data_IF_343001628208
#
_entry.id   IF_343001628208
#
_cell.length_a   1.000
_cell.length_b   1.000
_cell.length_c   1.000
_cell.angle_alpha   90.00
_cell.angle_beta   90.00
_cell.angle_gamma   90.00
#
_symmetry.space_group_name_H-M   'P 1'
#
loop_
_entity.id
_entity.type
_entity.pdbx_description
1 polymer ?
#
# COMPACT_ATOMS: atom_id res chain seq x y z
N UNK A 1 14.10 6.35 34.01
CA UNK A 1 13.13 5.97 32.65
C UNK A 1 13.30 7.01 31.72
N UNK A 2 13.07 5.90 30.76
CA UNK A 2 12.59 6.83 29.27
C UNK A 2 11.45 7.00 29.35
N UNK A 3 10.64 8.58 29.04
CA UNK A 3 9.48 8.60 28.97
C UNK A 3 8.99 8.76 27.78
N UNK A 4 9.55 9.18 26.23
CA UNK A 4 9.18 9.69 25.04
C UNK A 4 10.35 9.38 24.43
N UNK A 5 9.87 9.62 23.36
CA UNK A 5 11.00 8.86 22.06
C UNK A 5 10.82 10.62 20.88
N UNK A 6 11.55 11.40 20.43
CA UNK A 6 10.89 12.44 19.50
C UNK A 6 11.73 12.43 18.32
N UNK A 7 11.38 12.31 17.28
CA UNK A 7 11.65 12.63 15.93
C UNK A 7 11.31 13.73 15.51
N UNK A 8 12.28 14.69 15.37
CA UNK A 8 11.91 16.03 14.44
C UNK A 8 12.72 16.33 13.54
N UNK A 9 12.22 16.83 12.70
CA UNK A 9 12.73 17.62 11.36
C UNK A 9 13.56 18.76 11.84
N UNK A 10 14.70 19.17 10.73
CA UNK A 10 15.59 20.33 11.15
C UNK A 10 14.56 21.50 11.50
N UNK A 11 13.89 22.10 11.08
CA UNK A 11 13.09 23.05 11.15
C UNK A 11 11.60 23.24 12.70
N UNK A 12 12.02 21.88 13.65
CA UNK A 12 11.33 21.74 14.71
C UNK A 12 10.00 21.49 14.68
N UNK A 13 9.16 20.80 13.78
CA UNK A 13 8.40 20.00 13.33
C UNK A 13 8.38 18.46 13.98
N UNK A 14 7.86 18.44 14.58
CA UNK A 14 7.66 17.00 15.05
C UNK A 14 7.53 15.96 14.00
N UNK A 15 7.94 15.29 13.56
CA UNK A 15 7.36 13.98 12.99
C UNK A 15 6.89 12.69 13.47
N UNK A 16 7.47 12.55 14.83
CA UNK A 16 7.25 11.41 16.12
C UNK A 16 7.45 11.76 17.44
N UNK A 17 6.41 11.63 18.52
CA UNK A 17 6.55 11.88 19.98
C UNK A 17 5.35 12.89 20.36
N UNK A 18 5.00 13.42 21.37
CA UNK A 18 3.98 13.84 21.97
C UNK A 18 4.22 15.38 22.02
N UNK A 19 3.37 16.04 20.95
CA UNK A 19 4.14 17.48 21.28
C UNK A 19 4.24 18.74 22.21
N UNK A 20 3.25 18.28 23.13
CA UNK A 20 3.24 18.67 24.74
C UNK A 20 4.50 18.59 25.33
N UNK A 21 5.61 17.45 25.30
CA UNK A 21 6.43 16.71 26.32
C UNK A 21 7.69 17.68 25.45
N UNK A 22 7.30 18.15 24.11
CA UNK A 22 8.96 18.83 23.43
C UNK A 22 9.40 20.12 23.86
N UNK A 23 10.29 20.41 25.25
CA UNK A 23 10.91 21.49 25.15
C UNK A 23 12.22 21.76 24.25
N UNK A 24 12.80 22.73 24.57
CA UNK A 24 14.24 23.20 23.84
C UNK A 24 14.07 23.31 23.12
N UNK A 25 15.41 23.86 22.08
CA UNK A 25 15.99 24.27 21.31
C UNK A 25 16.50 23.04 20.33
N UNK A 26 16.00 22.95 19.12
CA UNK A 26 17.39 21.36 18.36
C UNK A 26 18.45 21.65 17.91
N UNK A 27 19.26 22.90 18.54
CA UNK A 27 20.28 22.82 18.55
C UNK A 27 21.15 22.28 19.59
N UNK A 28 20.54 21.99 20.81
CA UNK A 28 20.64 21.68 22.32
C UNK A 28 20.99 20.21 22.22
N UNK A 29 21.85 19.69 22.68
CA UNK A 29 22.17 18.63 22.61
C UNK A 29 21.60 18.08 24.12
N UNK A 30 21.60 18.93 24.77
CA UNK A 30 20.21 18.51 26.04
C UNK A 30 19.42 19.67 26.91
N UNK A 31 18.28 19.65 27.16
CA UNK A 31 17.97 20.18 27.49
C UNK A 31 17.64 19.49 28.79
N UNK A 32 16.72 20.52 29.95
CA UNK A 32 15.92 19.97 31.24
C UNK A 32 15.21 21.07 31.22
N UNK A 33 13.86 20.68 32.13
CA UNK A 33 12.63 21.05 32.45
C UNK A 33 12.06 20.47 33.28
N UNK A 34 11.74 21.21 34.57
CA UNK A 34 10.97 20.55 35.41
C UNK A 34 11.56 18.67 36.05
N UNK A 35 12.92 18.94 36.06
CA UNK A 35 13.74 17.35 36.53
C UNK A 35 13.87 16.05 35.66
N UNK A 36 13.07 16.72 33.79
CA UNK A 36 13.16 15.46 32.78
C UNK A 36 14.43 16.24 31.96
N UNK A 37 14.96 15.22 31.17
CA UNK A 37 16.05 15.72 30.67
C UNK A 37 15.62 15.24 29.37
N UNK A 38 16.01 16.09 28.36
CA UNK A 38 16.10 16.03 26.87
C UNK A 38 17.43 15.61 26.05
N UNK A 39 17.93 14.86 25.98
CA UNK A 39 18.89 14.26 24.89
C UNK A 39 18.67 13.97 23.54
N UNK A 40 19.60 14.86 22.57
CA UNK A 40 18.93 14.64 21.55
C UNK A 40 20.12 14.11 20.52
N UNK A 41 20.00 13.66 19.65
CA UNK A 41 21.59 13.37 18.53
C UNK A 41 20.38 13.39 17.35
N UNK A 42 21.41 14.27 16.39
CA UNK A 42 21.05 14.97 14.66
C UNK A 42 21.36 13.34 14.43
N UNK A 43 20.70 12.74 13.49
CA UNK A 43 20.26 11.84 12.09
C UNK A 43 20.10 12.25 11.17
N UNK A 44 21.21 12.27 10.21
CA UNK A 44 20.97 12.75 8.68
C UNK A 44 19.90 14.18 8.86
N UNK A 45 19.20 14.32 7.91
CA UNK A 45 18.17 15.09 7.81
C UNK A 45 16.88 15.28 9.17
N UNK A 46 16.95 15.10 9.95
CA UNK A 46 16.30 14.76 11.02
C UNK A 46 17.23 14.62 12.68
N UNK A 47 16.20 14.81 14.04
CA UNK A 47 16.99 14.74 14.79
C UNK A 47 16.03 14.35 15.51
N UNK A 48 16.56 13.07 16.59
CA UNK A 48 16.25 12.01 17.21
C UNK A 48 16.36 12.66 18.80
N UNK A 49 15.48 12.31 19.81
CA UNK A 49 15.45 12.97 21.02
C UNK A 49 15.34 12.12 22.08
N UNK A 50 15.35 11.84 22.93
CA UNK A 50 15.20 10.80 24.71
C UNK A 50 14.49 12.15 25.48
N UNK A 51 13.57 11.56 25.85
CA UNK A 51 12.96 12.30 27.13
C UNK A 51 12.94 11.30 28.37
N UNK A 52 13.84 11.73 29.65
CA UNK A 52 13.96 11.06 30.60
C UNK A 52 13.94 10.85 31.92
N UNK A 53 13.73 10.41 33.02
CA UNK A 53 13.93 11.44 34.37
C UNK A 53 14.59 9.71 35.14
N UNK A 54 15.30 10.64 36.21
CA UNK A 54 16.13 9.50 36.83
C UNK A 54 16.98 8.75 36.34
N UNK A 55 17.29 8.83 35.25
CA UNK A 55 18.70 8.03 34.36
C UNK A 55 20.01 8.44 33.81
N UNK A 56 20.90 8.28 33.95
CA UNK A 56 22.14 8.76 33.50
C UNK A 56 22.03 9.14 32.07
N UNK A 57 22.68 10.39 31.50
CA UNK A 57 22.53 10.52 30.14
C UNK A 57 23.66 9.49 29.13
N UNK A 58 24.25 8.93 29.68
CA UNK A 58 25.41 7.74 29.19
C UNK A 58 23.69 7.01 29.30
N UNK A 59 23.42 6.61 29.78
CA UNK A 59 22.18 5.25 29.22
C UNK A 59 21.38 5.37 28.50
N UNK A 60 20.77 6.84 28.56
CA UNK A 60 20.70 7.57 27.58
C UNK A 60 20.80 7.43 26.06
N UNK A 61 21.68 8.00 26.08
CA UNK A 61 22.87 8.05 25.08
C UNK A 61 22.79 6.30 24.39
N UNK A 62 23.39 5.33 25.22
CA UNK A 62 23.52 4.08 24.74
C UNK A 62 22.11 3.63 24.41
N UNK A 63 21.00 3.56 25.03
CA UNK A 63 19.35 3.56 24.25
C UNK A 63 19.37 4.14 22.93
N UNK A 64 19.58 5.36 22.97
CA UNK A 64 19.90 6.51 21.36
C UNK A 64 20.85 5.19 20.39
N UNK A 65 21.60 4.92 20.95
CA UNK A 65 22.68 4.21 19.34
C UNK A 65 22.15 2.88 19.34
N UNK A 66 21.36 2.03 20.04
CA UNK A 66 20.58 0.42 19.95
C UNK A 66 19.27 1.50 19.09
N UNK A 67 18.62 2.20 19.13
CA UNK A 67 17.07 2.52 18.79
C UNK A 67 17.54 2.91 17.60
N UNK A 68 18.54 3.69 17.04
CA UNK A 68 19.24 3.71 15.81
C UNK A 68 19.48 2.46 15.09
N UNK A 69 20.64 1.89 15.54
CA UNK A 69 20.88 0.70 14.88
C UNK A 69 19.33 -0.64 14.14
N UNK A 70 18.56 0.07 15.58
CA UNK A 70 17.25 -0.91 15.31
C UNK A 70 16.12 -0.60 14.24
N UNK A 71 16.11 1.20 14.19
CA UNK A 71 15.13 1.33 12.81
C UNK A 71 16.07 1.41 11.62
N UNK A 72 17.62 1.96 11.78
CA UNK A 72 18.23 1.87 10.24
C UNK A 72 18.36 0.47 9.95
N UNK A 73 17.72 -0.73 10.64
CA UNK A 73 18.04 -2.20 9.93
C UNK A 73 16.65 -2.64 9.37
N UNK A 74 15.71 -1.96 9.90
CA UNK A 74 14.40 -2.35 9.28
C UNK A 74 13.65 -1.10 8.33
N UNK A 75 13.72 0.18 8.71
CA UNK A 75 13.18 1.36 7.79
C UNK A 75 14.38 2.38 7.23
N UNK A 76 15.46 1.41 6.79
CA UNK A 76 16.61 2.35 6.24
C UNK A 76 17.27 3.43 7.11
N UNK A 77 18.01 4.13 6.10
CA UNK A 77 18.62 5.64 6.86
C UNK A 77 17.22 6.51 7.46
N UNK A 78 17.41 6.73 8.51
CA UNK A 78 16.54 7.92 9.26
C UNK A 78 16.77 8.95 8.64
N UNK A 79 16.13 9.10 8.12
CA UNK A 79 15.56 10.39 7.51
C UNK A 79 14.15 10.78 7.65
N UNK A 80 13.27 12.15 6.90
CA UNK A 80 12.05 12.83 7.16
C UNK A 80 11.25 11.75 5.81
N UNK A 81 11.80 11.59 4.95
CA UNK A 81 11.03 10.47 4.09
C UNK A 81 11.05 9.00 4.48
N UNK A 82 11.93 8.47 5.17
CA UNK A 82 12.06 7.19 5.69
C UNK A 82 10.92 6.99 7.06
N UNK A 83 11.17 8.34 7.69
CA UNK A 83 9.76 7.99 9.00
C UNK A 83 8.79 8.21 8.57
N UNK A 84 8.43 9.29 7.51
CA UNK A 84 7.04 9.18 7.24
C UNK A 84 6.43 8.14 6.48
N UNK A 85 7.32 7.72 5.14
CA UNK A 85 7.01 6.54 4.42
C UNK A 85 6.92 4.99 5.19
N UNK A 86 7.54 4.67 6.35
CA UNK A 86 8.06 3.42 7.18
C UNK A 86 7.18 3.92 8.79
N UNK A 87 6.53 4.74 8.80
CA UNK A 87 6.01 5.34 10.26
C UNK A 87 5.42 4.02 10.98
N UNK A 88 5.13 3.34 10.52
CA UNK A 88 4.03 2.04 10.97
C UNK A 88 5.22 1.14 11.51
N UNK A 89 6.23 0.52 10.86
CA UNK A 89 7.47 -0.17 11.39
C UNK A 89 8.67 0.45 12.33
N UNK A 90 8.39 1.86 11.32
CA UNK A 90 8.91 2.66 13.10
C UNK A 90 8.78 2.44 14.22
N UNK A 91 7.32 2.70 14.95
CA UNK A 91 6.63 2.70 15.41
C UNK A 91 6.76 1.24 16.07
N UNK A 92 6.63 0.24 15.26
CA UNK A 92 6.94 -1.26 15.83
C UNK A 92 7.93 -1.39 16.67
N UNK A 93 8.94 -0.33 16.67
CA UNK A 93 10.57 -0.71 16.72
C UNK A 93 10.76 -0.04 18.23
N UNK A 94 9.97 0.85 18.39
CA UNK A 94 9.99 2.17 18.97
C UNK A 94 9.28 1.39 20.29
N UNK A 95 7.78 0.59 20.07
CA UNK A 95 6.82 0.23 21.05
C UNK A 95 7.61 -0.59 21.80
N UNK A 96 8.35 -1.34 21.58
CA UNK A 96 8.67 -3.06 21.76
C UNK A 96 9.41 -3.17 23.27
N UNK A 97 9.16 -3.39 24.21
CA UNK A 97 10.07 -3.24 25.33
C UNK A 97 10.96 -3.87 25.02
N UNK A 98 11.99 -3.11 25.51
CA UNK A 98 13.46 -3.48 25.42
C UNK A 98 14.14 -4.05 26.66
N UNK A 99 14.24 -5.79 26.48
CA UNK A 99 15.09 -6.58 27.00
C UNK A 99 16.40 -5.83 27.45
N UNK A 100 17.18 -5.45 28.34
CA UNK A 100 18.38 -5.33 28.74
C UNK A 100 19.08 -6.46 29.28
N UNK A 101 20.13 -6.43 28.06
CA UNK A 101 21.18 -7.71 28.66
C UNK A 101 22.22 -6.95 29.70
N UNK A 102 22.26 -7.88 30.88
CA UNK A 102 22.70 -8.15 31.74
C UNK A 102 23.92 -6.96 31.87
N UNK A 103 23.72 -5.90 32.98
CA UNK A 103 25.15 -5.88 33.74
C UNK A 103 24.63 -6.48 35.03
N UNK A 104 25.61 -7.11 36.01
CA UNK A 104 25.64 -8.18 37.23
C UNK A 104 24.91 -8.02 38.01
N UNK A 105 23.77 -7.20 38.08
CA UNK A 105 22.84 -7.13 38.87
C UNK A 105 21.56 -7.60 38.71
N UNK A 106 21.49 -8.28 37.19
CA UNK A 106 19.73 -8.44 37.36
C UNK A 106 19.51 -8.20 35.73
N UNK A 107 18.33 -8.41 35.69
CA UNK A 107 17.10 -8.18 33.92
C UNK A 107 16.18 -7.33 34.31
N UNK A 108 17.14 -6.09 33.93
CA UNK A 108 16.03 -4.91 34.11
C UNK A 108 15.17 -4.35 33.04
N UNK A 109 13.88 -4.29 33.04
CA UNK A 109 12.96 -3.95 32.09
C UNK A 109 12.61 -2.61 31.93
N UNK A 110 12.74 -2.06 30.65
CA UNK A 110 12.32 -0.77 30.45
C UNK A 110 10.97 -0.87 30.03
N UNK A 111 9.73 -0.40 30.91
CA UNK A 111 8.78 -0.78 30.37
C UNK A 111 8.41 0.34 28.97
N UNK A 112 7.64 -0.54 28.18
CA UNK A 112 7.57 0.19 26.93
C UNK A 112 6.85 1.78 26.91
N UNK A 113 7.64 2.79 26.37
CA UNK A 113 7.14 4.07 25.91
C UNK A 113 5.74 3.98 25.78
N UNK A 114 5.05 5.03 26.63
CA UNK A 114 4.02 4.82 27.11
C UNK A 114 3.27 5.84 25.69
N UNK A 115 3.27 6.53 24.56
CA UNK A 115 3.31 6.78 23.87
C UNK A 115 1.45 6.51 22.98
N UNK A 116 0.62 8.08 23.41
CA UNK A 116 -0.88 7.58 23.30
C UNK A 116 -0.86 7.71 21.41
N UNK A 117 -0.96 7.04 20.72
CA UNK A 117 -1.48 6.66 19.67
C UNK A 117 -2.15 5.69 19.09
N UNK A 118 -2.73 6.44 17.95
CA UNK A 118 -3.83 5.53 17.13
C UNK A 118 -3.78 5.69 15.99
N UNK A 119 -3.98 4.27 15.65
CA UNK A 119 -4.15 3.50 14.31
C UNK A 119 -5.32 3.30 13.94
N UNK A 120 -5.26 3.84 12.16
CA UNK A 120 -6.82 3.37 11.54
C UNK A 120 -6.01 2.89 10.40
N UNK A 121 -6.02 1.67 9.99
CA UNK A 121 -6.09 1.33 8.30
C UNK A 121 -7.31 0.73 8.21
N UNK A 122 -7.19 1.51 7.02
CA UNK A 122 -8.92 1.48 5.69
C UNK A 122 -8.53 0.64 4.97
N UNK A 123 -8.43 -0.44 4.45
CA UNK A 123 -8.30 -1.74 3.90
C UNK A 123 -9.46 -2.01 2.48
N UNK A 124 -9.44 -1.43 1.57
CA UNK A 124 -10.49 -2.12 0.43
C UNK A 124 -10.14 -3.25 -0.30
N UNK A 125 -10.98 -4.18 -0.58
CA UNK A 125 -10.72 -5.09 -1.25
C UNK A 125 -11.71 -5.32 -2.63
N UNK A 126 -11.10 -5.12 -3.83
CA UNK A 126 -12.04 -4.74 -5.10
C UNK A 126 -12.30 -6.28 -5.63
N UNK A 127 -13.51 -6.62 -6.23
CA UNK A 127 -13.51 -7.58 -6.69
C UNK A 127 -14.54 -6.92 -7.60
N UNK A 128 -14.02 -8.04 -9.00
CA UNK A 128 -14.39 -7.57 -10.35
C UNK A 128 -14.54 -8.81 -10.93
N UNK A 129 -15.61 -9.15 -12.14
CA UNK A 129 -15.98 -10.30 -12.75
C UNK A 129 -16.61 -9.16 -13.88
N UNK A 130 -15.38 -9.92 -14.72
CA UNK A 130 -15.44 -9.07 -16.22
C UNK A 130 -15.96 -10.26 -17.72
N UNK A 131 -16.59 -10.58 -18.12
CA UNK A 131 -17.59 -11.14 -19.15
C UNK A 131 -17.20 -10.73 -20.22
N UNK A 132 -16.18 -10.75 -21.31
CA UNK A 132 -16.40 -9.67 -22.39
C UNK A 132 -15.99 -8.47 -22.48
N UNK A 133 -16.90 -7.73 -22.44
CA UNK A 133 -17.22 -6.56 -22.53
C UNK A 133 -18.24 -5.73 -21.72
N UNK A 134 -18.93 -6.77 -20.99
CA UNK A 134 -20.00 -6.53 -19.68
C UNK A 134 -19.42 -7.16 -18.27
N UNK A 135 -19.56 -5.73 -17.63
CA UNK A 135 -19.05 -5.93 -16.21
C UNK A 135 -20.63 -6.91 -15.67
N UNK A 136 -19.96 -8.25 -15.19
CA UNK A 136 -20.86 -9.12 -14.00
C UNK A 136 -20.94 -8.60 -12.99
N UNK A 137 -19.34 -8.44 -12.34
CA UNK A 137 -19.55 -7.48 -10.70
C UNK A 137 -18.43 -6.92 -10.34
N UNK A 138 -18.94 -5.65 -9.91
CA UNK A 138 -17.63 -4.69 -9.57
C UNK A 138 -18.25 -4.28 -8.13
N UNK A 139 -17.76 -4.52 -7.04
CA UNK A 139 -18.14 -4.48 -5.73
C UNK A 139 -16.39 -4.32 -4.88
N UNK A 140 -16.54 -3.07 -4.43
CA UNK A 140 -15.43 -2.90 -2.93
C UNK A 140 -15.85 -4.07 -1.33
N UNK A 141 -15.34 -4.56 -1.12
CA UNK A 141 -15.67 -4.96 0.56
C UNK A 141 -14.35 -4.29 1.14
N UNK A 142 -14.50 -3.28 2.27
CA UNK A 142 -13.65 -2.74 3.12
C UNK A 142 -13.81 -2.61 4.38
N UNK A 143 -12.98 -2.49 5.03
CA UNK A 143 -12.72 -2.80 6.71
C UNK A 143 -11.77 -1.73 7.20
N UNK A 144 -12.15 -0.98 8.40
CA UNK A 144 -11.57 -0.49 9.03
C UNK A 144 -10.89 -0.74 10.57
N UNK A 145 -9.52 -0.94 10.50
CA UNK A 145 -9.22 -1.97 11.91
C UNK A 145 -8.38 -0.23 12.83
N UNK A 146 -8.49 -0.25 13.92
CA UNK A 146 -8.38 0.36 15.02
C UNK A 146 -7.23 -0.05 15.71
N UNK A 147 -6.32 0.08 15.82
CA UNK A 147 -4.93 -0.29 17.34
C UNK A 147 -4.62 1.03 17.66
N UNK A 148 -4.73 0.96 19.16
CA UNK A 148 -4.05 1.45 19.87
C UNK A 148 -3.32 1.52 20.54
N UNK A 149 -2.61 2.17 21.06
CA UNK A 149 -1.20 2.38 21.92
C UNK A 149 -1.68 2.70 23.20
N UNK A 150 -1.99 2.81 24.41
CA UNK A 150 -2.11 2.80 26.08
C UNK A 150 -2.15 1.45 26.80
N UNK A 151 -2.11 1.78 27.64
CA UNK A 151 -1.96 1.16 28.78
C UNK A 151 -3.33 0.35 29.55
N UNK A 152 -4.60 1.15 29.06
CA UNK A 152 -5.46 1.35 29.59
C UNK A 152 -7.01 1.59 28.75
N UNK A 153 -8.12 0.86 29.09
CA UNK A 153 -9.32 0.81 28.14
C UNK A 153 -10.21 2.43 28.04
N UNK A 154 -9.66 2.73 26.80
CA UNK A 154 -10.65 4.11 26.49
C UNK A 154 -11.44 4.69 25.51
N UNK A 155 -12.00 5.69 25.04
CA UNK A 155 -13.26 5.86 24.41
C UNK A 155 -12.43 6.75 23.35
N UNK A 156 -12.49 6.05 22.18
CA UNK A 156 -12.19 6.76 20.59
C UNK A 156 -13.45 7.03 20.15
N UNK A 157 -13.47 8.09 19.40
CA UNK A 157 -14.56 8.98 18.15
C UNK A 157 -13.98 8.47 16.87
N UNK A 158 -14.47 8.19 16.12
CA UNK A 158 -14.03 7.97 14.79
C UNK A 158 -15.24 8.99 13.77
N UNK A 159 -14.61 9.65 12.86
CA UNK A 159 -16.10 10.06 11.78
C UNK A 159 -15.50 9.84 10.59
N UNK A 160 -16.25 9.40 9.86
CA UNK A 160 -16.26 9.05 8.45
C UNK A 160 -17.14 9.54 7.47
N UNK A 161 -16.67 10.57 7.12
CA UNK A 161 -17.32 11.41 5.70
C UNK A 161 -17.46 11.21 4.75
N UNK A 162 -18.96 11.20 4.60
CA UNK A 162 -19.82 11.16 3.15
C UNK A 162 -19.72 9.84 2.74
N UNK A 163 -21.10 9.04 3.17
CA UNK A 163 -21.17 7.48 2.78
C UNK A 163 -22.48 7.80 1.86
N UNK A 164 -22.50 7.71 0.14
CA UNK A 164 -23.59 7.71 -0.56
C UNK A 164 -24.08 6.23 -0.04
N UNK A 165 -25.34 6.51 0.86
CA UNK A 165 -26.17 5.12 1.54
C UNK A 165 -26.71 4.62 0.23
N UNK A 166 -26.73 4.79 -0.93
CA UNK A 166 -27.29 4.58 -2.53
C UNK A 166 -26.43 2.95 -2.78
N UNK A 167 -25.04 3.65 -2.64
CA UNK A 167 -23.62 3.14 -2.94
C UNK A 167 -22.96 2.05 -1.82
N UNK A 168 -23.36 2.39 -0.74
CA UNK A 168 -22.63 1.50 0.34
C UNK A 168 -23.69 1.41 1.51
N UNK A 169 -23.69 -0.21 2.01
CA UNK A 169 -23.45 -0.37 2.80
C UNK A 169 -23.05 -0.90 3.46
N UNK A 170 -23.43 -1.12 5.15
CA UNK A 170 -22.30 -1.39 6.04
C UNK A 170 -22.81 -1.67 7.20
N UNK A 171 -21.86 -2.54 8.65
CA UNK A 171 -21.75 -3.11 9.67
C UNK A 171 -20.83 -2.58 10.26
N UNK A 172 -21.36 -2.50 11.48
CA UNK A 172 -20.23 -2.57 12.50
C UNK A 172 -21.09 -3.06 13.97
N UNK A 173 -19.86 -3.74 14.90
CA UNK A 173 -20.05 -3.73 15.86
C UNK A 173 -20.21 -3.16 17.39
N UNK A 174 -20.11 -1.73 16.70
CA UNK A 174 -19.56 -0.82 17.26
C UNK A 174 -20.73 0.31 17.55
N UNK A 175 -21.13 1.16 19.00
CA UNK A 175 -22.24 2.16 18.67
C UNK A 175 -22.24 2.94 17.53
N UNK A 176 -23.04 2.98 16.57
CA UNK A 176 -22.77 4.12 15.01
C UNK A 176 -23.73 5.21 15.49
N UNK A 177 -23.69 6.02 15.10
CA UNK A 177 -24.68 7.22 14.69
C UNK A 177 -24.46 8.05 13.79
N UNK A 178 -25.93 7.74 13.06
CA UNK A 178 -25.90 8.01 11.23
C UNK A 178 -26.08 9.56 11.87
N UNK A 179 -25.42 10.55 10.65
CA UNK A 179 -25.36 11.49 10.61
C UNK A 179 -25.87 11.98 9.13
N UNK A 180 -26.02 13.34 9.48
CA UNK A 180 -27.13 13.63 7.79
C UNK A 180 -25.64 14.00 6.62
N UNK A 181 -24.19 13.88 7.38
CA UNK A 181 -23.19 13.96 6.12
C UNK A 181 -22.08 12.62 6.55
N UNK A 182 -22.47 11.39 7.53
CA UNK A 182 -21.59 10.47 7.64
C UNK A 182 -22.18 9.61 8.45
N UNK A 183 -20.61 8.99 8.88
CA UNK A 183 -20.88 8.07 10.32
C UNK A 183 -20.12 8.44 11.26
N UNK A 184 -20.74 8.29 12.68
CA UNK A 184 -19.52 8.73 13.58
C UNK A 184 -19.52 7.47 14.99
N UNK A 185 -18.54 6.72 14.48
CA UNK A 185 -18.23 5.50 15.69
C UNK A 185 -18.05 5.71 17.19
N UNK A 186 -18.52 5.18 17.88
CA UNK A 186 -17.58 5.60 19.36
C UNK A 186 -17.22 3.78 19.70
N UNK A 187 -16.02 3.39 20.17
CA UNK A 187 -15.38 2.65 20.80
C UNK A 187 -14.25 2.77 21.73
N UNK A 188 -14.75 1.41 22.28
CA UNK A 188 -13.72 1.37 23.85
C UNK A 188 -12.67 0.18 22.98
N UNK A 189 -11.57 0.91 22.87
CA UNK A 189 -10.18 0.52 22.75
C UNK A 189 -9.38 0.07 24.16
N UNK A 190 -8.32 -1.29 24.34
CA UNK A 190 -7.89 -1.72 25.16
C UNK A 190 -6.58 -1.91 24.56
N UNK A 191 -6.09 -1.44 23.32
CA UNK A 191 -4.73 -1.82 22.85
C UNK A 191 -4.50 -2.97 22.01
N UNK A 192 -5.60 -3.80 21.89
CA UNK A 192 -5.30 -4.84 20.88
C UNK A 192 -6.52 -4.07 19.62
N UNK A 193 -6.03 -4.65 18.30
CA UNK A 193 -6.26 -4.12 16.85
C UNK A 193 -7.86 -4.75 17.03
N UNK A 194 -8.89 -4.08 16.41
CA UNK A 194 -10.13 -4.03 16.70
C UNK A 194 -10.66 -3.89 15.15
N UNK A 195 -11.56 -4.62 14.79
CA UNK A 195 -12.17 -4.16 13.11
C UNK A 195 -13.64 -3.14 13.90
N UNK A 196 -13.57 -2.01 13.66
CA UNK A 196 -14.42 -1.20 13.97
C UNK A 196 -15.53 -0.93 12.72
N UNK A 197 -14.88 -0.78 11.88
CA UNK A 197 -15.93 -0.90 10.59
C UNK A 197 -16.18 -1.67 9.35
N UNK A 198 -16.99 -2.16 8.64
CA UNK A 198 -16.84 -2.91 7.54
C UNK A 198 -18.00 -2.38 6.65
N UNK A 199 -17.45 -2.39 5.47
CA UNK A 199 -18.83 -2.07 4.23
C UNK A 199 -18.90 -2.76 3.45
N UNK A 200 -19.55 -2.33 2.63
CA UNK A 200 -19.66 -3.35 1.39
C UNK A 200 -20.29 -2.13 0.23
N UNK A 201 -19.65 -1.61 -1.01
CA UNK A 201 -20.07 -0.76 -1.75
C UNK A 201 -20.16 -1.42 -3.43
N UNK A 202 -21.19 -1.27 -3.67
CA UNK A 202 -21.46 -1.44 -5.60
C UNK A 202 -20.78 -0.42 -6.59
N UNK A 203 -19.61 -0.40 -6.89
CA UNK A 203 -19.14 0.19 -7.83
C UNK A 203 -19.65 0.38 -9.26
N UNK A 204 -20.33 1.49 -9.67
CA UNK A 204 -21.12 1.92 -10.61
C UNK A 204 -19.80 2.34 -11.70
N UNK A 205 -18.68 2.44 -11.26
CA UNK A 205 -17.58 2.94 -12.59
C UNK A 205 -16.79 1.78 -13.10
N UNK A 206 -15.93 2.04 -13.71
CA UNK A 206 -15.22 0.89 -14.24
C UNK A 206 -13.91 -0.01 -13.46
N UNK A 207 -13.68 -1.27 -13.62
CA UNK A 207 -13.22 -1.81 -12.64
C UNK A 207 -11.47 -1.10 -12.59
N UNK A 208 -10.52 -1.27 -11.50
CA UNK A 208 -9.55 0.11 -11.16
C UNK A 208 -8.76 -0.90 -12.77
N UNK A 209 -8.34 -1.87 -12.67
CA UNK A 209 -7.69 -2.64 -13.33
C UNK A 209 -8.59 -3.82 -14.41
N UNK A 210 -8.57 -3.48 -16.26
CA UNK A 210 -9.33 -3.99 -17.08
C UNK A 210 -7.85 -4.83 -17.48
N UNK A 211 -8.12 -5.97 -18.42
CA UNK A 211 -7.46 -6.73 -19.05
C UNK A 211 -8.60 -7.22 -20.33
N UNK A 212 -7.64 -6.76 -21.58
CA UNK A 212 -8.79 -7.12 -22.74
C UNK A 212 -7.46 -7.71 -23.76
N UNK A 213 -8.00 -8.63 -24.79
CA UNK A 213 -7.11 -8.85 -25.95
C UNK A 213 -7.51 -7.68 -26.98
N UNK A 214 -6.21 -7.50 -27.71
CA UNK A 214 -5.78 -6.76 -28.58
C UNK A 214 -5.04 -7.52 -29.99
N UNK A 215 -5.03 -6.74 -31.41
CA UNK A 215 -4.45 -7.83 -31.75
C UNK A 215 -2.56 -8.38 -31.58
N UNK A 216 -2.42 -9.35 -31.58
CA UNK A 216 -1.38 -10.48 -30.93
C UNK A 216 -1.15 -10.30 -29.59
N UNK A 217 -1.64 -9.78 -28.76
CA UNK A 217 -1.94 -10.08 -27.06
C UNK A 217 -2.76 -9.89 -26.41
N UNK A 218 -2.58 -9.16 -25.01
CA UNK A 218 -3.45 -8.99 -24.18
C UNK A 218 -2.71 -7.61 -23.91
N UNK A 219 -3.78 -6.52 -23.09
CA UNK A 219 -3.47 -5.19 -22.77
C UNK A 219 -3.72 -5.31 -21.29
N UNK A 220 -2.98 -4.53 -20.41
CA UNK A 220 -3.45 -4.39 -19.33
C UNK A 220 -4.01 -2.81 -19.03
N UNK A 221 -5.53 -2.04 -18.72
CA UNK A 221 -5.26 -0.78 -18.23
C UNK A 221 -5.93 -0.50 -17.44
N UNK A 222 -5.43 0.47 -16.61
CA UNK A 222 -5.87 1.06 -15.14
C UNK A 222 -6.86 2.31 -15.98
N UNK A 223 -7.92 2.45 -14.75
CA UNK A 223 -8.34 3.59 -15.07
C UNK A 223 -7.90 5.26 -14.88
N UNK A 224 -6.59 4.96 -14.09
CA UNK A 224 -5.79 6.27 -14.07
C UNK A 224 -4.12 5.47 -14.16
N UNK A 225 -3.09 6.64 -14.53
CA UNK A 225 -2.09 6.25 -14.02
C UNK A 225 -1.48 5.58 -12.09
N UNK A 226 -1.11 4.32 -12.54
CA UNK A 226 -1.39 3.72 -10.66
C UNK A 226 -0.06 2.78 -10.70
N UNK A 227 0.97 3.38 -9.78
CA UNK A 227 2.02 2.52 -9.37
C UNK A 227 1.19 1.62 -8.11
N UNK A 228 1.31 -0.29 -8.49
CA UNK A 228 0.92 -0.91 -7.73
C UNK A 228 2.37 -1.59 -6.90
N UNK A 229 2.12 -2.01 -5.65
CA UNK A 229 2.95 -2.64 -4.84
C UNK A 229 3.24 -3.83 -5.48
N UNK A 230 2.23 -4.39 -5.39
CA UNK A 230 2.00 -5.74 -6.64
C UNK A 230 1.01 -5.65 -7.82
N UNK A 231 1.50 -6.55 -8.50
CA UNK A 231 0.54 -6.59 -9.48
C UNK A 231 0.83 -7.77 -10.82
N UNK A 232 0.28 -8.67 -10.75
CA UNK A 232 0.26 -10.01 -11.46
C UNK A 232 -0.95 -9.93 -12.12
N UNK A 233 -0.69 -10.49 -13.31
CA UNK A 233 -1.30 -10.71 -14.48
C UNK A 233 -1.28 -12.37 -14.78
N UNK A 234 -2.32 -12.95 -14.29
CA UNK A 234 -2.23 -14.38 -15.13
C UNK A 234 -3.55 -15.30 -16.38
N UNK A 235 -2.72 -14.96 -17.36
CA UNK A 235 -3.60 -15.14 -18.72
C UNK A 235 -2.99 -16.78 -18.83
N UNK A 236 -4.23 -17.44 -18.98
CA UNK A 236 -4.78 -18.79 -19.21
C UNK A 236 -3.61 -19.24 -20.51
N UNK A 237 -2.95 -19.88 -20.49
CA UNK A 237 -2.65 -20.89 -22.14
C UNK A 237 -3.01 -22.51 -22.21
N UNK A 238 -3.78 -22.77 -23.32
CA UNK A 238 -4.35 -23.76 -23.86
C UNK A 238 -3.20 -25.09 -23.31
N UNK A 239 -3.98 -25.89 -23.32
CA UNK A 239 -3.20 -26.98 -22.27
C UNK A 239 -2.16 -27.79 -23.27
N UNK A 240 -2.57 -27.47 -24.72
CA UNK A 240 -2.18 -28.00 -25.61
C UNK A 240 -1.64 -27.27 -26.67
N UNK A 241 -1.01 -26.21 -25.76
CA UNK A 241 -0.28 -25.35 -26.76
C UNK A 241 1.27 -25.87 -26.22
N UNK A 242 2.11 -25.96 -27.23
CA UNK A 242 3.42 -27.03 -27.73
C UNK A 242 4.69 -25.66 -27.70
N UNK A 243 4.42 -24.67 -27.85
CA UNK A 243 4.99 -23.51 -27.43
C UNK A 243 4.16 -22.55 -27.23
N UNK A 244 4.74 -21.57 -25.98
CA UNK A 244 4.09 -19.96 -25.56
C UNK A 244 5.53 -19.17 -25.87
N UNK A 245 4.93 -18.10 -26.97
CA UNK A 245 6.31 -17.13 -27.02
C UNK A 245 5.40 -15.96 -26.63
N UNK A 246 6.32 -15.11 -25.74
CA UNK A 246 5.50 -13.74 -24.58
C UNK A 246 6.66 -12.34 -24.69
N UNK A 247 6.33 -11.17 -25.46
CA UNK A 247 6.97 -10.35 -24.94
C UNK A 247 5.85 -8.84 -24.19
N UNK A 248 7.15 -7.98 -23.53
CA UNK A 248 6.36 -6.88 -23.32
C UNK A 248 7.54 -6.05 -23.44
N UNK A 249 7.11 -4.53 -23.29
CA UNK A 249 8.19 -3.77 -22.76
C UNK A 249 8.51 -3.56 -21.14
N UNK A 250 7.60 -3.68 -20.43
CA UNK A 250 7.15 -3.75 -18.80
C UNK A 250 7.31 -4.32 -17.98
N UNK A 251 7.78 -4.61 -17.04
CA UNK A 251 7.62 -5.86 -15.63
C UNK A 251 8.46 -6.86 -16.32
N UNK A 252 8.25 -8.12 -15.80
CA UNK A 252 8.37 -9.50 -15.96
C UNK A 252 7.55 -10.51 -16.62
N UNK A 253 8.03 -11.38 -17.08
CA UNK A 253 6.47 -12.62 -17.44
C UNK A 253 7.63 -14.16 -17.19
N UNK A 254 6.84 -15.19 -16.95
CA UNK A 254 7.05 -16.59 -16.88
C UNK A 254 6.00 -17.43 -17.16
N UNK A 255 5.92 -17.98 -17.99
CA UNK A 255 5.20 -19.15 -18.40
C UNK A 255 5.45 -20.29 -17.61
N UNK A 256 4.06 -20.46 -16.76
CA UNK A 256 4.46 -21.73 -15.71
C UNK A 256 3.41 -22.66 -16.04
N UNK A 257 4.32 -23.94 -16.82
CA UNK A 257 3.77 -25.16 -17.48
C UNK A 257 2.51 -26.02 -16.65
N UNK A 258 3.08 -25.87 -15.22
CA UNK A 258 2.19 -26.92 -14.26
C UNK A 258 0.63 -26.09 -14.32
N UNK A 259 0.69 -24.89 -14.30
CA UNK A 259 -0.63 -24.23 -13.73
C UNK A 259 -1.00 -24.06 -15.50
N UNK A 260 -0.22 -24.19 -16.27
CA UNK A 260 -0.43 -23.75 -17.99
C UNK A 260 -0.90 -22.19 -17.87
N UNK A 261 -0.10 -21.43 -17.60
CA UNK A 261 -0.32 -20.34 -17.47
C UNK A 261 0.98 -19.28 -17.40
N UNK A 262 0.70 -18.15 -18.33
CA UNK A 262 1.68 -16.80 -18.25
C UNK A 262 1.49 -15.82 -17.33
N UNK A 263 2.48 -16.15 -16.15
CA UNK A 263 2.32 -15.32 -14.98
C UNK A 263 3.44 -13.91 -15.74
N UNK A 264 2.44 -13.04 -15.85
CA UNK A 264 2.93 -11.24 -15.77
C UNK A 264 2.72 -10.24 -14.53
N UNK A 265 4.06 -10.00 -14.67
CA UNK A 265 4.56 -9.30 -13.07
C UNK A 265 5.05 -7.88 -13.40
N UNK A 266 3.69 -6.73 -13.03
CA UNK A 266 3.99 -5.83 -13.17
C UNK A 266 3.92 -4.43 -11.91
N UNK A 267 4.54 -5.23 -10.72
CA UNK A 267 4.90 -4.36 -9.46
C UNK A 267 6.18 -3.84 -9.70
N UNK A 268 5.56 -2.33 -8.69
CA UNK A 268 6.73 -1.00 -8.66
C UNK A 268 6.44 -0.50 -9.92
N UNK A 269 5.47 -0.95 -11.15
CA UNK A 269 5.61 -0.11 -12.41
C UNK A 269 4.31 0.70 -12.30
N UNK A 270 4.09 2.36 -12.90
CA UNK A 270 3.34 3.07 -13.00
C UNK A 270 2.68 1.79 -14.44
N UNK A 271 1.70 1.40 -14.32
CA UNK A 271 0.42 1.26 -15.18
C UNK A 271 -0.22 2.12 -15.83
N UNK A 272 -0.49 2.61 -17.13
CA UNK A 272 -1.70 3.18 -17.59
C UNK A 272 -2.48 2.12 -18.53
N UNK A 273 -1.76 1.38 -19.46
CA UNK A 273 -2.02 1.11 -20.57
C UNK A 273 -0.93 -0.05 -21.09
N UNK A 274 -0.22 -1.38 -20.85
CA UNK A 274 1.01 -2.08 -21.15
C UNK A 274 -0.25 -3.16 -21.78
N UNK A 275 1.07 -3.44 -22.44
CA UNK A 275 1.00 -4.48 -23.85
C UNK A 275 1.71 -5.58 -23.51
N UNK A 276 1.50 -6.94 -23.41
CA UNK A 276 1.84 -7.95 -23.61
C UNK A 276 1.84 -8.42 -25.28
N UNK A 277 2.79 -8.93 -25.95
CA UNK A 277 2.27 -9.75 -27.04
C UNK A 277 2.21 -11.41 -26.71
N UNK A 278 1.85 -12.05 -26.91
CA UNK A 278 1.42 -13.36 -26.93
C UNK A 278 0.84 -14.42 -28.10
N UNK A 279 1.85 -15.12 -28.22
CA UNK A 279 1.41 -16.29 -29.07
C UNK A 279 1.54 -18.03 -27.88
N UNK A 280 0.29 -18.56 -28.82
CA UNK A 280 0.67 -20.22 -28.40
C UNK A 280 0.47 -20.63 -29.20
N UNK A 281 1.34 -21.75 -29.97
CA UNK A 281 1.53 -23.22 -30.94
C UNK A 281 0.22 -23.99 -30.66
N UNK A 282 -0.66 -24.37 -31.05
CA UNK A 282 -1.24 -25.78 -31.09
C UNK A 282 -1.86 -25.93 -31.85
N UNK A 283 -2.48 -27.74 -31.86
CA UNK A 283 -3.02 -28.51 -32.89
C UNK A 283 -4.63 -28.27 -32.53
N UNK A 284 -5.01 -27.11 -33.00
CA UNK A 284 -6.56 -27.01 -33.29
C UNK A 284 -7.23 -26.15 -32.48
N UNK A 285 -8.26 -25.52 -33.06
CA UNK A 285 -8.73 -23.83 -32.90
C UNK A 285 -9.63 -24.31 -31.17
N UNK A 286 -9.73 -24.28 -30.03
CA UNK A 286 -10.45 -24.30 -29.31
C UNK A 286 -10.08 -23.39 -27.86
N UNK A 287 -11.42 -22.84 -27.70
CA UNK A 287 -11.17 -21.85 -26.61
C UNK A 287 -10.71 -21.83 -25.32
N UNK A 288 -9.81 -21.09 -24.94
CA UNK A 288 -9.74 -21.71 -23.53
C UNK A 288 -10.89 -20.98 -22.46
N UNK A 289 -11.84 -21.36 -22.11
CA UNK A 289 -12.84 -21.08 -21.16
C UNK A 289 -12.39 -20.13 -20.07
N UNK A 290 -11.19 -20.27 -19.41
CA UNK A 290 -10.22 -20.20 -18.12
C UNK A 290 -10.29 -18.33 -17.90
N UNK A 291 -10.70 -17.86 -16.55
CA UNK A 291 -10.69 -16.84 -16.52
C UNK A 291 -9.48 -16.35 -16.37
N UNK A 292 -8.68 -14.93 -17.11
CA UNK A 292 -7.67 -14.55 -16.91
C UNK A 292 -8.11 -13.82 -15.45
N UNK A 293 -7.15 -13.89 -14.56
CA UNK A 293 -7.14 -13.64 -12.60
C UNK A 293 -6.12 -12.29 -12.87
N UNK A 294 -6.48 -11.32 -12.04
CA UNK A 294 -5.53 -10.37 -11.84
C UNK A 294 -5.42 -10.46 -10.59
N UNK A 295 -4.52 -9.99 -9.67
CA UNK A 295 -3.66 -10.00 -7.97
C UNK A 295 -3.47 -8.33 -8.59
N UNK A 296 -4.00 -7.58 -7.43
CA UNK A 296 -2.96 -6.58 -7.57
C UNK A 296 -2.95 -5.81 -5.59
N UNK A 297 -2.02 -5.34 -4.89
CA UNK A 297 -1.93 -4.47 -3.99
C UNK A 297 -1.53 -3.24 -4.09
N UNK A 298 -2.02 -1.72 -3.73
CA UNK A 298 -1.77 -0.64 -3.33
C UNK A 298 -1.67 -0.52 -1.92
N UNK A 299 -0.51 0.21 -1.48
CA UNK A 299 -0.74 0.74 -0.45
C UNK A 299 -0.75 2.41 -0.48
N UNK A 300 -0.77 3.35 0.45
CA UNK A 300 -0.90 4.46 0.29
C UNK A 300 -2.43 4.77 -1.20
N UNK A 301 -3.43 3.77 -0.95
CA UNK A 301 -4.44 4.07 -1.86
C UNK A 301 -5.31 5.66 -1.38
N UNK A 302 -5.12 6.63 -1.69
CA UNK A 302 -6.19 7.94 -1.56
C UNK A 302 -7.50 8.00 -2.48
N UNK A 303 -7.64 6.78 -3.06
CA UNK A 303 -9.35 6.73 -3.95
C UNK A 303 -10.13 5.39 -3.42
N UNK A 304 -10.16 5.35 -1.98
CA UNK A 304 -10.73 4.53 -0.94
C UNK A 304 -11.90 5.34 -1.03
N UNK A 305 -13.00 4.36 -1.18
CA UNK A 305 -14.96 4.68 -0.95
C UNK A 305 -15.19 5.09 0.32
N UNK A 306 -14.37 5.07 1.76
CA UNK A 306 -14.54 5.46 2.64
C UNK A 306 -13.13 6.43 2.84
N UNK A 307 -13.32 7.70 3.55
CA UNK A 307 -12.89 8.68 3.97
C UNK A 307 -13.07 8.94 5.54
N UNK A 308 -11.71 8.53 6.72
CA UNK A 308 -11.54 8.86 8.14
C UNK A 308 -11.61 10.46 7.80
N UNK A 309 -12.68 11.25 8.31
CA UNK A 309 -12.25 12.70 8.69
C UNK A 309 -11.94 13.46 9.88
N UNK A 310 -11.78 12.57 11.34
CA UNK A 310 -11.46 12.97 12.18
C UNK A 310 -11.43 11.26 13.31
N UNK A 311 -10.25 11.50 14.13
CA UNK A 311 -10.58 10.32 15.25
C UNK A 311 -9.99 11.04 16.49
N UNK A 312 -10.58 10.68 17.21
CA UNK A 312 -10.15 11.69 18.45
C UNK A 312 -10.18 10.39 20.09
N UNK A 313 -9.66 10.77 20.99
CA UNK A 313 -9.55 9.90 22.16
C UNK A 313 -10.21 10.72 22.84
N UNK A 314 -11.72 10.71 23.48
CA UNK A 314 -12.40 11.91 24.83
C UNK A 314 -11.58 12.17 25.72
N UNK A 315 -10.93 11.45 26.42
CA UNK A 315 -10.01 11.36 27.44
C UNK A 315 -8.95 11.87 27.86
N UNK A 316 -8.23 11.67 26.89
CA UNK A 316 -6.64 12.43 26.41
C UNK A 316 -6.25 12.64 24.81
N UNK A 317 -5.49 13.79 24.90
CA UNK A 317 -5.42 13.82 23.53
C UNK A 317 -4.17 13.03 22.55
N UNK A 318 -4.28 12.65 21.80
CA UNK A 318 -3.69 11.53 21.18
C UNK A 318 -3.87 11.73 19.51
N UNK A 319 -2.72 11.48 18.77
CA UNK A 319 -1.99 11.16 17.44
C UNK A 319 -2.99 10.28 16.90
N UNK A 320 -3.77 10.42 15.66
CA UNK A 320 -4.28 9.33 14.98
C UNK A 320 -3.47 9.60 13.60
N UNK A 321 -3.05 7.94 13.26
CA UNK A 321 -1.93 7.91 12.21
C UNK A 321 -3.46 7.17 10.91
N UNK A 322 -3.34 7.19 9.73
CA UNK A 322 -4.59 6.75 8.73
C UNK A 322 -3.37 5.93 7.53
N UNK A 323 -4.05 5.53 7.26
CA UNK A 323 -3.34 4.38 5.97
C UNK A 323 -4.72 3.90 5.26
N UNK A 324 -4.55 3.95 4.12
CA UNK A 324 -5.42 3.45 2.96
C UNK A 324 -5.27 2.46 1.78
N UNK A 325 -5.17 1.26 2.11
CA UNK A 325 -4.89 0.44 1.28
C UNK A 325 -5.82 -0.21 0.31
N UNK A 326 -5.61 -0.97 -1.47
CA UNK A 326 -6.01 -1.38 -1.89
C UNK A 326 -6.08 -2.96 -2.40
N UNK A 327 -6.51 -3.81 -1.96
CA UNK A 327 -6.16 -5.41 -2.97
C UNK A 327 -7.29 -5.69 -4.08
N UNK A 328 -6.79 -6.69 -4.79
CA UNK A 328 -7.66 -7.72 -5.43
C UNK A 328 -8.16 -8.42 -4.53
N UNK A 329 -9.72 -8.92 -4.16
CA UNK A 329 -10.24 -9.84 -4.16
C UNK A 329 -10.47 -11.09 -5.31
N UNK A 330 -11.89 -11.72 -5.49
CA UNK A 330 -12.45 -12.28 -6.49
C UNK A 330 -12.47 -11.42 -7.99
N UNK A 331 -10.94 -11.52 -8.42
CA UNK A 331 -10.88 -10.25 -9.90
C UNK A 331 -10.44 -11.14 -11.13
N UNK A 332 -11.68 -11.14 -11.82
CA UNK A 332 -11.61 -12.38 -12.90
C UNK A 332 -12.33 -11.70 -14.18
N UNK A 333 -11.29 -12.31 -15.59
CA UNK A 333 -11.76 -11.14 -16.70
C UNK A 333 -11.99 -12.53 -18.03
N UNK A 334 -13.16 -12.44 -18.54
CA UNK A 334 -13.11 -13.12 -20.02
C UNK A 334 -13.20 -12.78 -20.77
N UNK A 335 -12.35 -13.00 -22.15
CA UNK A 335 -11.89 -12.65 -22.68
C UNK A 335 -12.30 -13.24 -24.34
N UNK A 336 -13.11 -12.92 -25.59
CA UNK A 336 -13.58 -13.56 -26.63
C UNK A 336 -12.41 -14.38 -27.66
N UNK A 337 -11.39 -14.95 -27.44
CA UNK A 337 -10.57 -15.26 -28.10
C UNK A 337 -11.26 -15.34 -30.17
N UNK A 338 -12.37 -14.91 -30.29
CA UNK A 338 -12.85 -15.24 -31.80
C UNK A 338 -12.64 -14.20 -32.51
N UNK A 339 -12.28 -12.73 -31.79
CA UNK A 339 -12.11 -11.67 -32.68
C UNK A 339 -10.62 -11.72 -33.65
N UNK A 340 -9.96 -12.38 -33.42
CA UNK A 340 -8.41 -12.61 -34.14
C UNK A 340 -8.33 -13.31 -34.86
N UNK A 341 -9.40 -13.87 -35.96
CA UNK A 341 -9.93 -14.50 -36.87
C UNK A 341 -10.14 -14.19 -38.55
N UNK A 342 -10.18 -12.34 -38.47
CA UNK A 342 -10.31 -11.40 -39.11
C UNK A 342 -9.09 -10.78 -40.06
N UNK A 343 -8.01 -11.40 -40.07
CA UNK A 343 -7.23 -10.47 -41.19
C UNK A 343 -5.66 -11.26 -41.78
N UNK A 344 -5.56 -12.83 -41.46
CA UNK A 344 -3.92 -13.67 -41.83
C UNK A 344 -4.45 -14.36 -42.39
N UNK A 345 -5.62 -14.30 -43.76
CA UNK A 345 -5.79 -15.34 -44.42
C UNK A 345 -5.49 -14.46 -46.07
N UNK A 346 -4.56 -13.46 -45.97
CA UNK A 346 -3.75 -13.58 -47.52
C UNK A 346 -2.56 -13.30 -47.86
N UNK A 347 -2.21 -14.21 -48.19
CA UNK A 347 -0.52 -14.14 -49.43
C UNK A 347 0.80 -14.56 -48.57
N UNK A 348 0.82 -15.95 -48.56
CA UNK A 348 2.38 -16.32 -48.92
C UNK A 348 1.86 -16.28 -50.84
N UNK A 349 2.47 -15.11 -51.20
CA UNK A 349 2.98 -15.55 -52.43
C UNK A 349 4.35 -14.70 -52.90
N UNK A 350 5.48 -15.85 -53.21
CA UNK A 350 6.58 -15.05 -53.57
C UNK A 350 6.82 -14.85 -54.80
N UNK A 351 7.67 -13.55 -54.79
CA UNK A 351 8.25 -12.71 -56.09
C UNK A 351 9.17 -12.71 -55.15
N UNK A 352 10.64 -12.96 -56.04
CA UNK A 352 12.26 -12.70 -55.72
C UNK A 352 12.24 -11.01 -55.97
N UNK A 353 13.38 -10.52 -55.38
CA UNK A 353 13.70 -9.38 -55.93
C UNK A 353 15.00 -9.07 -56.74
N UNK A 354 15.07 -8.52 -57.93
CA UNK A 354 15.79 -7.97 -58.78
C UNK A 354 15.64 -6.57 -58.58
N UNK A 355 16.88 -6.10 -59.18
CA UNK A 355 17.39 -4.79 -58.16
C UNK A 355 17.74 -3.58 -59.49
N UNK A 356 17.70 -2.63 -59.34
CA UNK A 356 17.60 -1.54 -59.90
C UNK A 356 16.50 -0.99 -60.32
N UNK A 357 16.05 0.77 -60.38
CA UNK A 357 17.01 2.07 -60.44
C UNK A 357 16.81 3.35 -59.28
N UNK A 358 17.48 3.68 -59.51
CA UNK A 358 17.79 5.32 -59.20
C UNK A 358 16.37 6.23 -59.67
N UNK A 359 15.84 6.55 -58.54
CA UNK A 359 15.96 8.25 -58.88
C UNK A 359 15.49 9.20 -57.49
N UNK A 360 16.49 10.08 -57.58
CA UNK A 360 17.03 11.55 -56.43
C UNK A 360 15.45 12.57 -56.81
N UNK A 361 14.79 12.52 -55.70
CA UNK A 361 14.09 13.74 -56.23
C UNK A 361 13.97 14.76 -54.57
N UNK A 362 14.79 15.50 -54.44
CA UNK A 362 14.94 16.55 -53.64
C UNK A 362 14.54 17.55 -53.56
N UNK A 363 13.64 17.62 -52.62
CA UNK A 363 12.98 18.81 -51.57
C UNK A 363 11.87 19.89 -52.35
N UNK A 364 11.04 20.94 -51.65
CA UNK A 364 11.49 21.46 -50.34
C UNK A 364 10.62 21.71 -49.02
N UNK A 365 11.31 21.86 -48.04
CA UNK A 365 11.10 23.29 -47.16
C UNK A 365 10.20 24.18 -46.98
N UNK A 366 8.76 23.72 -46.16
CA UNK A 366 8.65 25.18 -45.52
C UNK A 366 8.13 24.88 -44.24
#
# INVERSE_FOLDING_TARGET
>A
MIEEIFIVRHDGKILYGDTGKYFGSIGDVVSEDEGAQLLRVRMNDVVVGVLYKSMSGISALKYLERLRIRLERSIGMICEKNVLGNYFQLFRIISKPEKEVRDGRGKHFFAGISNYNGYLDVFERHNAIVDRDRIVMNKAEGSVYLKTVFGEERMIKIAIDKLDAQTIEYKSNEVIHNEVNGIKIEIKSSGIESEVFRYYAVRNMRPLVIVYEEEGGYVVKCSKPTKFDELVVFLPVPREALKVVHRHKAGSSVYDEVNNVVRWDLSGVVVMSEKIEYYAEGFGVREDMRSIRVHFMAKDWNDCMVKIESAECVEHPMNFWIRYAVVSGKYEMRVDMNKTKGKTDKACVGIEPTPTDYESVVLPLN
#
